data_IF_601815755756
#
_entry.id   IF_601815755756
#
_cell.length_a   1.000
_cell.length_b   1.000
_cell.length_c   1.000
_cell.angle_alpha   90.00
_cell.angle_beta   90.00
_cell.angle_gamma   90.00
#
_symmetry.space_group_name_H-M   'P 1'
#
loop_
_entity.id
_entity.type
_entity.pdbx_description
1 polymer ?
#
# COMPACT_ATOMS: atom_id res chain seq x y z
N UNK A 1 -16.31 1.28 2.10
CA UNK A 1 -16.88 1.58 2.93
C UNK A 1 -16.31 3.06 2.58
N UNK A 2 -17.13 4.11 3.23
CA UNK A 2 -17.30 5.64 2.96
C UNK A 2 -15.74 6.42 3.61
N UNK A 3 -15.14 6.84 3.13
CA UNK A 3 -13.98 7.78 3.37
C UNK A 3 -14.61 8.91 4.36
N UNK A 4 -14.48 9.25 5.51
CA UNK A 4 -14.21 9.93 6.65
C UNK A 4 -13.29 10.45 7.22
N UNK A 5 -13.35 11.56 8.09
CA UNK A 5 -12.17 11.77 8.93
C UNK A 5 -11.30 10.72 9.48
N UNK A 6 -12.51 10.19 9.95
CA UNK A 6 -11.90 9.29 11.22
C UNK A 6 -11.67 8.37 10.34
N UNK A 7 -12.07 7.46 9.56
CA UNK A 7 -11.41 6.93 9.06
C UNK A 7 -10.12 6.96 8.22
N UNK A 8 -10.10 8.04 7.58
CA UNK A 8 -8.54 8.72 7.10
C UNK A 8 -7.50 8.69 8.68
N UNK A 9 -7.76 9.24 8.80
CA UNK A 9 -6.87 9.40 10.61
C UNK A 9 -6.71 7.45 10.80
N UNK A 10 -7.01 6.99 10.96
CA UNK A 10 -7.02 5.40 10.97
C UNK A 10 -6.34 4.53 10.22
N UNK A 11 -6.29 5.11 8.61
CA UNK A 11 -5.51 4.44 7.73
C UNK A 11 -4.40 4.99 7.95
N UNK A 12 -3.52 6.27 8.06
CA UNK A 12 -2.62 6.99 8.38
C UNK A 12 -2.35 6.20 9.60
N UNK A 13 -2.71 6.18 10.72
CA UNK A 13 -1.97 5.19 11.56
C UNK A 13 -1.82 3.88 11.43
N UNK A 14 -2.57 2.97 10.45
CA UNK A 14 -2.25 1.92 10.82
C UNK A 14 -1.15 1.84 9.70
N UNK A 15 -0.89 2.84 8.26
CA UNK A 15 0.24 2.87 7.59
C UNK A 15 1.11 3.25 8.15
N UNK A 16 1.41 4.21 9.23
CA UNK A 16 2.52 4.24 10.21
C UNK A 16 3.26 3.03 10.76
N UNK A 17 2.45 2.30 11.48
CA UNK A 17 2.64 1.21 11.95
C UNK A 17 3.12 0.27 11.29
N UNK A 18 2.67 -0.31 10.25
CA UNK A 18 3.19 -0.86 9.56
C UNK A 18 4.85 -1.15 8.16
N UNK A 19 4.47 0.89 8.31
CA UNK A 19 5.96 1.25 7.59
C UNK A 19 6.84 1.03 8.61
N UNK A 20 6.62 1.31 9.74
CA UNK A 20 7.27 1.15 10.76
C UNK A 20 7.96 -0.71 10.84
N UNK A 21 7.34 -1.51 10.99
CA UNK A 21 7.68 -3.09 11.14
C UNK A 21 8.13 -2.75 10.35
N UNK A 22 7.91 -2.63 8.97
CA UNK A 22 8.65 -3.16 7.82
C UNK A 22 9.57 -2.68 6.94
N UNK A 23 10.32 -1.47 7.97
CA UNK A 23 11.43 -0.66 8.05
C UNK A 23 11.53 -0.21 6.42
N UNK A 24 10.24 0.72 6.44
CA UNK A 24 10.05 1.41 5.31
C UNK A 24 9.61 2.89 5.32
N UNK A 25 10.48 3.86 4.42
CA UNK A 25 9.87 4.86 4.69
C UNK A 25 8.06 4.91 4.69
N UNK A 26 7.24 6.25 5.08
CA UNK A 26 5.91 6.28 4.83
C UNK A 26 5.77 6.69 3.73
N UNK A 27 4.73 5.87 3.35
CA UNK A 27 4.91 6.44 1.40
C UNK A 27 3.34 7.30 1.76
N UNK A 28 3.61 8.49 0.74
CA UNK A 28 2.18 9.05 0.05
C UNK A 28 1.27 7.81 -0.49
N UNK A 29 0.15 8.72 0.58
CA UNK A 29 -1.72 7.79 0.43
C UNK A 29 -2.23 8.29 -0.50
N UNK A 30 -2.67 7.85 -1.35
CA UNK A 30 -4.02 8.19 -2.34
C UNK A 30 -4.94 7.47 -1.86
N UNK A 31 -6.55 7.93 -1.64
CA UNK A 31 -7.38 7.39 -1.02
C UNK A 31 -8.97 7.57 -1.63
N UNK A 32 -8.47 7.71 -3.29
CA UNK A 32 -9.27 8.25 -3.91
C UNK A 32 -9.15 8.33 -5.14
N UNK A 33 -10.32 7.79 -6.44
CA UNK A 33 -9.23 7.37 -7.37
C UNK A 33 -8.90 9.02 -8.44
N UNK A 34 -9.87 10.01 -7.89
CA UNK A 34 -9.51 11.52 -8.38
C UNK A 34 -8.15 11.86 -8.03
N UNK A 35 -7.68 11.30 -7.17
CA UNK A 35 -6.57 11.94 -6.39
C UNK A 35 -5.57 10.90 -7.36
N UNK A 36 -5.33 9.36 -7.70
CA UNK A 36 -4.56 9.39 -8.52
C UNK A 36 -5.51 9.66 -9.85
N UNK A 37 -6.14 10.30 -10.29
CA UNK A 37 -6.31 10.90 -11.84
C UNK A 37 -5.98 12.56 -11.63
N UNK A 38 -5.53 13.07 -10.77
CA UNK A 38 -4.53 14.27 -10.35
C UNK A 38 -3.26 14.20 -9.87
N UNK A 39 -2.78 13.15 -10.13
CA UNK A 39 -1.46 12.82 -10.52
C UNK A 39 -0.48 13.01 -11.66
N UNK A 40 0.73 13.23 -11.53
CA UNK A 40 1.62 13.45 -12.81
C UNK A 40 1.39 12.19 -13.55
N UNK A 41 1.54 12.33 -14.75
CA UNK A 41 1.28 10.94 -15.43
C UNK A 41 2.60 10.24 -14.94
N UNK A 42 4.28 11.24 -15.01
CA UNK A 42 5.31 10.37 -14.53
C UNK A 42 5.11 9.77 -13.91
N UNK A 43 4.75 9.98 -12.48
CA UNK A 43 4.67 9.44 -11.26
C UNK A 43 3.53 8.15 -11.35
N UNK A 44 2.38 8.53 -11.97
CA UNK A 44 1.94 6.76 -11.92
C UNK A 44 2.23 6.05 -13.35
N UNK A 45 3.19 6.27 -13.86
CA UNK A 45 4.08 5.55 -14.85
C UNK A 45 2.31 5.04 -15.98
N UNK A 46 1.52 6.04 -15.65
CA UNK A 46 0.46 5.54 -17.30
C UNK A 46 -0.47 4.38 -16.81
N UNK A 47 -0.85 4.20 -15.76
CA UNK A 47 -1.10 3.23 -14.56
C UNK A 47 -2.50 3.58 -13.91
N UNK A 48 -3.09 4.88 -14.87
CA UNK A 48 -3.87 5.56 -13.99
C UNK A 48 -5.23 5.04 -14.10
N UNK A 49 -5.98 4.22 -14.83
CA UNK A 49 -6.94 3.74 -15.02
C UNK A 49 -7.21 2.62 -14.18
N UNK A 50 -5.91 1.75 -13.71
CA UNK A 50 -5.59 0.66 -13.06
C UNK A 50 -6.54 1.20 -11.86
N UNK A 51 -6.49 2.04 -11.53
CA UNK A 51 -7.24 2.86 -10.48
C UNK A 51 -8.88 2.62 -10.13
N UNK A 52 -9.48 2.21 -10.76
CA UNK A 52 -10.78 1.63 -11.07
C UNK A 52 -10.52 0.30 -10.81
N UNK A 53 -10.10 -0.62 -11.06
CA UNK A 53 -10.35 -1.78 -10.97
C UNK A 53 -9.72 -2.68 -9.79
N UNK A 54 -8.52 -2.22 -8.83
CA UNK A 54 -7.98 -2.65 -7.70
C UNK A 54 -8.63 -2.19 -6.58
N UNK A 55 -8.07 -2.93 -5.05
CA UNK A 55 -8.83 -2.22 -4.36
C UNK A 55 -7.51 -1.72 -3.63
N UNK A 56 -6.30 -1.57 -4.22
CA UNK A 56 -5.06 -0.66 -4.12
C UNK A 56 -4.03 -1.15 -4.86
N UNK A 57 -3.31 -0.45 -5.04
CA UNK A 57 -1.62 -0.44 -5.87
C UNK A 57 -0.35 0.59 -5.24
N UNK A 58 0.29 -0.06 -5.76
CA UNK A 58 2.00 0.54 -5.27
C UNK A 58 2.76 0.69 -6.66
N UNK A 59 2.82 2.02 -6.46
CA UNK A 59 3.95 2.66 -7.24
C UNK A 59 5.11 2.45 -6.84
N UNK A 60 6.27 1.40 -7.24
CA UNK A 60 7.29 1.21 -6.67
C UNK A 60 8.43 1.65 -7.03
N UNK A 61 8.11 2.93 -8.15
CA UNK A 61 9.61 3.56 -8.30
C UNK A 61 9.29 4.95 -7.18
N UNK A 62 8.58 5.08 -6.78
CA UNK A 62 7.77 6.30 -5.99
C UNK A 62 7.71 5.36 -4.26
N UNK A 63 7.64 6.41 -3.66
CA UNK A 63 7.20 6.23 -2.43
C UNK A 63 5.63 6.55 -2.26
N UNK A 64 4.70 5.95 -2.86
CA UNK A 64 3.21 6.27 -2.97
C UNK A 64 2.73 4.67 -3.11
N UNK A 65 1.78 4.76 -2.38
CA UNK A 65 0.39 3.95 -2.81
C UNK A 65 -1.06 4.62 -2.47
N UNK A 66 -1.66 3.64 -3.29
CA UNK A 66 -3.52 3.67 -3.44
C UNK A 66 -3.87 3.16 -2.62
N UNK A 67 -4.86 3.51 -1.83
CA UNK A 67 -6.30 2.57 -1.17
C UNK A 67 -7.21 2.82 -1.74
N UNK A 68 -7.88 1.94 -2.32
CA UNK A 68 -9.37 2.28 -2.83
C UNK A 68 -10.07 2.03 -2.08
N UNK A 69 -10.58 2.97 -1.05
CA UNK A 69 -11.33 3.12 -0.09
C UNK A 69 -12.74 2.79 -0.33
N UNK A 70 -13.47 3.26 -1.26
CA UNK A 70 -14.65 3.19 -1.27
C UNK A 70 -15.10 1.66 -2.14
N UNK A 71 -14.26 0.63 -2.78
CA UNK A 71 -14.41 -0.62 -3.21
C UNK A 71 -13.94 -1.51 -1.66
N UNK A 72 -13.65 -1.16 -0.42
CA UNK A 72 -13.45 -1.88 0.34
C UNK A 72 -14.45 -2.13 1.26
N UNK A 73 -14.79 -3.50 1.57
CA UNK A 73 -15.85 -3.34 2.46
C UNK A 73 -15.79 -2.99 3.75
N UNK A 74 -14.78 -3.86 4.46
CA UNK A 74 -14.75 -3.72 5.73
C UNK A 74 -13.38 -3.91 6.02
N UNK A 75 -12.91 -3.70 7.58
CA UNK A 75 -11.92 -3.11 7.72
C UNK A 75 -10.83 -4.01 8.16
N UNK A 76 -10.91 -5.57 7.96
CA UNK A 76 -10.44 -6.34 7.49
C UNK A 76 -9.72 -6.15 6.61
N UNK A 77 -10.85 -6.31 5.37
CA UNK A 77 -10.16 -6.14 3.83
C UNK A 77 -8.93 -5.11 3.67
N UNK A 78 -9.77 -3.79 4.47
CA UNK A 78 -8.65 -2.56 4.40
C UNK A 78 -7.27 -3.03 4.90
N UNK A 79 -7.13 -3.86 6.09
CA UNK A 79 -5.66 -3.79 6.33
C UNK A 79 -4.76 -4.58 5.83
N UNK A 80 -5.44 -5.81 5.31
CA UNK A 80 -4.90 -6.80 4.36
C UNK A 80 -4.37 -5.82 3.15
N UNK A 81 -5.38 -5.02 2.72
CA UNK A 81 -4.86 -4.35 1.54
C UNK A 81 -3.74 -3.19 1.51
N UNK A 82 -3.71 -3.14 2.48
CA UNK A 82 -2.75 -1.92 3.07
C UNK A 82 -1.55 -2.45 3.41
N UNK A 83 -1.46 -3.67 4.03
CA UNK A 83 0.05 -4.34 4.04
C UNK A 83 0.45 -5.07 2.84
N UNK A 84 -0.84 -5.56 1.92
CA UNK A 84 0.00 -5.87 0.36
C UNK A 84 0.69 -5.11 -0.01
N UNK A 85 0.39 -3.88 -0.73
CA UNK A 85 0.70 -2.86 -0.85
C UNK A 85 2.15 -1.87 0.02
N UNK A 86 2.25 -2.14 0.69
CA UNK A 86 3.54 -1.77 1.64
C UNK A 86 4.43 -3.04 1.87
N UNK A 87 4.17 -4.35 1.64
CA UNK A 87 4.69 -5.77 0.57
C UNK A 87 5.54 -4.94 -0.40
N UNK A 88 4.83 -5.08 -1.14
CA UNK A 88 5.32 -3.80 -2.62
C UNK A 88 6.21 -3.45 -2.86
N UNK A 89 5.96 -2.35 -1.90
CA UNK A 89 7.05 -0.94 -1.26
C UNK A 89 8.74 -1.58 -0.88
N UNK A 90 8.02 -2.49 -0.03
CA UNK A 90 8.98 -3.52 1.23
C UNK A 90 9.68 -4.38 -0.10
N UNK A 91 9.56 -4.91 -0.86
CA UNK A 91 10.20 -6.40 -1.57
C UNK A 91 9.49 -5.69 -3.22
N UNK A 92 9.96 -4.80 -4.16
CA UNK A 92 9.51 -4.21 -5.00
C UNK A 92 9.83 -5.03 -6.13
N UNK A 93 11.08 -5.90 -5.97
CA UNK A 93 11.20 -6.80 -7.20
C UNK A 93 10.31 -8.32 -6.95
N UNK A 94 9.20 -8.48 -6.01
CA UNK A 94 9.02 -9.56 -5.61
C UNK A 94 7.23 -9.62 -6.53
N UNK A 95 7.14 -10.42 -7.45
CA UNK A 95 6.10 -10.75 -8.24
C UNK A 95 4.61 -11.44 -7.03
N UNK A 96 3.57 -11.31 -7.64
CA UNK A 96 2.98 -11.87 -6.70
C UNK A 96 2.77 -13.77 -7.09
N UNK A 97 2.65 -13.95 -5.67
CA UNK A 97 2.51 -15.44 -5.49
C UNK A 97 3.20 -16.39 -4.48
N UNK A 98 3.49 -17.31 -4.12
CA UNK A 98 3.73 -18.01 -2.84
C UNK A 98 4.49 -17.16 -2.18
N UNK A 99 5.63 -16.89 -2.47
CA UNK A 99 6.47 -16.27 -1.56
C UNK A 99 5.67 -14.51 -0.98
N UNK A 100 5.49 -13.98 -2.22
CA UNK A 100 4.74 -12.45 -1.73
C UNK A 100 3.51 -12.62 -0.69
N UNK A 101 2.20 -13.58 -1.32
CA UNK A 101 1.25 -13.91 0.09
C UNK A 101 1.94 -14.17 1.13
N UNK A 102 3.08 -14.88 1.85
CA UNK A 102 3.32 -15.63 2.62
C UNK A 102 3.71 -14.23 3.42
N UNK A 103 4.80 -13.63 2.95
CA UNK A 103 5.33 -12.52 3.82
C UNK A 103 3.63 -11.32 3.77
N UNK A 104 2.64 -11.43 3.19
CA UNK A 104 1.56 -10.13 3.81
C UNK A 104 1.34 -11.15 4.81
N UNK A 105 1.15 -12.53 4.89
CA UNK A 105 0.55 -13.13 6.17
C UNK A 105 1.40 -13.28 7.18
N UNK A 106 2.67 -12.99 7.41
CA UNK A 106 3.73 -12.87 8.33
C UNK A 106 3.85 -11.16 8.45
N UNK A 107 3.58 -10.15 7.59
CA UNK A 107 3.26 -8.87 7.95
C UNK A 107 1.96 -8.52 8.65
N UNK A 108 0.93 -9.24 8.42
CA UNK A 108 -0.50 -9.15 9.21
C UNK A 108 -0.02 -9.90 10.51
N UNK A 109 0.33 -10.83 11.01
CA UNK A 109 0.61 -11.15 12.05
C UNK A 109 1.23 -10.82 13.30
N UNK A 110 2.34 -9.56 12.69
CA UNK A 110 2.99 -8.56 13.34
C UNK A 110 4.51 -8.95 13.38
N UNK A 111 5.17 -9.81 12.12
CA UNK A 111 6.80 -9.95 12.36
C UNK A 111 7.36 -8.69 11.42
N UNK A 112 8.38 -8.35 11.94
CA UNK A 112 9.11 -7.25 11.71
C UNK A 112 9.87 -6.86 10.22
N UNK A 113 10.43 -6.76 9.36
CA UNK A 113 10.89 -6.97 8.21
C UNK A 113 12.43 -5.91 8.41
N UNK A 114 13.61 -6.23 7.96
CA UNK A 114 14.99 -5.50 8.67
C UNK A 114 15.06 -4.81 7.50
N UNK A 115 15.63 -3.58 7.57
CA UNK A 115 15.96 -2.33 6.09
C UNK A 115 16.32 -3.01 5.01
N UNK A 116 15.94 -2.80 3.88
CA UNK A 116 16.37 -3.24 2.57
C UNK A 116 18.40 -3.02 2.65
N UNK A 117 19.39 -3.56 2.16
CA UNK A 117 20.95 -3.38 2.44
C UNK A 117 20.74 -3.87 1.12
N UNK A 118 21.61 -2.99 0.67
CA UNK A 118 22.04 -2.69 -0.83
C UNK A 118 23.01 -3.63 -1.14
N UNK A 119 23.29 -4.56 -1.42
CA UNK A 119 24.97 -5.41 -1.64
C UNK A 119 26.06 -4.63 -2.03
N UNK A 120 26.85 -4.38 -1.46
CA UNK A 120 28.30 -3.79 -2.22
C UNK A 120 28.92 -5.10 -3.01
#
# INVERSE_FOLDING_TARGET
MKLDPDLRLRIYEMIGIYASRFSIPEPKILLTTREVLDMPREITEGARTSAYKYLGLSYNNQSLIFINVRKISDEKILENTIVHELIHQRFPYLSHGKRFNKLVQQGLCGKRFSAYQKRK
#
